data_IF_904716837460
#
_entry.id   IF_904716837460
#
_cell.length_a   1.000
_cell.length_b   1.000
_cell.length_c   1.000
_cell.angle_alpha   90.00
_cell.angle_beta   90.00
_cell.angle_gamma   90.00
#
_symmetry.space_group_name_H-M   'P 1'
#
loop_
_entity.id
_entity.type
_entity.pdbx_description
1 polymer ?
#
# COMPACT_ATOMS: atom_id res chain seq x y z
N UNK A 1 -4.22 -2.22 13.56
CA UNK A 1 -2.77 -3.21 13.79
C UNK A 1 -3.22 -4.23 12.26
N UNK A 2 -2.58 -4.38 11.73
CA UNK A 2 -2.18 -5.54 10.85
C UNK A 2 -0.96 -6.52 10.56
N UNK A 3 -1.07 -7.95 10.48
CA UNK A 3 -0.33 -8.94 10.31
C UNK A 3 -0.45 -9.04 8.53
N UNK A 4 1.03 -9.54 8.32
CA UNK A 4 1.12 -10.36 6.92
C UNK A 4 1.86 -12.04 7.24
N UNK A 5 0.94 -12.87 7.01
CA UNK A 5 1.16 -14.22 7.05
C UNK A 5 1.29 -14.54 5.53
N UNK A 6 2.25 -14.98 5.62
CA UNK A 6 2.70 -15.94 4.26
C UNK A 6 3.01 -17.60 4.43
N UNK A 7 2.38 -18.75 3.83
CA UNK A 7 2.74 -20.06 4.02
C UNK A 7 3.19 -20.18 2.40
N UNK A 8 4.39 -21.23 2.48
CA UNK A 8 4.89 -21.47 1.52
C UNK A 8 5.02 -23.19 1.54
N UNK A 9 3.93 -23.85 0.42
CA UNK A 9 4.24 -25.49 0.47
C UNK A 9 5.62 -25.77 0.05
N UNK A 10 5.67 -26.69 1.02
CA UNK A 10 7.27 -27.62 0.92
C UNK A 10 6.79 -29.07 0.50
N UNK A 11 7.84 -29.83 0.85
CA UNK A 11 7.29 -30.85 0.04
C UNK A 11 6.27 -31.67 0.40
N UNK A 12 5.71 -32.45 -0.47
CA UNK A 12 4.02 -33.06 -0.34
C UNK A 12 2.70 -32.08 0.48
N UNK A 13 2.54 -32.18 1.46
CA UNK A 13 0.92 -31.32 1.57
C UNK A 13 1.26 -30.31 3.46
N UNK A 14 2.83 -30.47 3.46
CA UNK A 14 3.70 -29.64 4.54
C UNK A 14 3.64 -28.15 4.05
N UNK A 15 3.20 -27.07 5.14
CA UNK A 15 3.53 -25.95 4.49
C UNK A 15 4.25 -25.32 5.85
N UNK A 16 4.98 -24.26 5.56
CA UNK A 16 5.91 -22.96 6.45
C UNK A 16 5.51 -22.38 6.55
N UNK A 17 4.79 -21.94 7.50
CA UNK A 17 4.07 -20.40 8.06
C UNK A 17 5.18 -19.59 8.19
N UNK A 18 5.13 -18.46 8.22
CA UNK A 18 5.98 -17.10 8.89
C UNK A 18 4.92 -15.43 8.63
N UNK A 19 5.09 -15.06 10.31
CA UNK A 19 4.74 -13.93 10.01
C UNK A 19 6.34 -12.87 9.68
N UNK A 20 5.42 -12.66 8.10
CA UNK A 20 6.15 -11.48 7.30
C UNK A 20 6.78 -10.09 7.77
N UNK A 21 5.21 -9.62 8.30
CA UNK A 21 5.71 -8.38 8.59
C UNK A 21 4.09 -7.80 9.95
N UNK A 22 4.26 -7.00 10.23
CA UNK A 22 3.26 -6.57 11.30
C UNK A 22 3.15 -5.05 11.33
N UNK A 23 2.39 -4.05 11.52
CA UNK A 23 2.08 -2.43 11.32
C UNK A 23 1.24 -2.16 12.11
N UNK A 24 0.85 -1.32 13.13
CA UNK A 24 0.15 -0.91 14.28
C UNK A 24 -0.57 0.37 13.66
N UNK A 25 -0.20 0.92 12.56
CA UNK A 25 -1.00 2.24 12.16
C UNK A 25 -2.34 2.18 11.74
N UNK A 26 -2.50 3.12 12.63
CA UNK A 26 -4.32 3.44 12.37
C UNK A 26 -4.46 4.75 11.57
N UNK A 27 -5.27 4.86 10.88
CA UNK A 27 -6.28 5.84 9.36
C UNK A 27 -6.93 6.44 10.21
N UNK A 28 -7.20 7.36 11.02
CA UNK A 28 -8.60 8.42 11.38
C UNK A 28 -8.64 9.56 10.41
N UNK A 29 -9.46 9.59 9.94
CA UNK A 29 -9.71 10.58 8.64
C UNK A 29 -9.95 12.07 9.47
N UNK A 30 -10.08 12.06 10.73
CA UNK A 30 -10.45 13.12 11.59
C UNK A 30 -9.17 13.38 12.67
N UNK A 31 -7.86 12.91 12.46
CA UNK A 31 -6.43 13.01 13.17
C UNK A 31 -6.01 14.57 12.10
N UNK A 32 -5.70 15.46 13.18
CA UNK A 32 -5.30 16.78 12.96
C UNK A 32 -3.81 17.08 12.41
N UNK A 33 -3.35 15.71 13.33
CA UNK A 33 -1.88 15.07 13.84
C UNK A 33 -0.95 15.11 12.47
N UNK A 34 -1.82 14.55 11.62
CA UNK A 34 -1.45 13.92 9.84
C UNK A 34 -2.11 14.77 9.26
N UNK A 35 -1.32 14.30 7.80
CA UNK A 35 -2.18 14.29 6.15
C UNK A 35 -3.37 13.24 6.53
N UNK A 36 -4.68 13.72 5.98
CA UNK A 36 -5.48 13.12 5.88
C UNK A 36 -6.03 13.32 4.38
N UNK A 37 -7.56 12.31 3.92
CA UNK A 37 -8.25 12.40 2.69
C UNK A 37 -8.87 13.88 2.85
N UNK A 38 -9.37 14.32 1.39
CA UNK A 38 -10.33 15.13 1.43
C UNK A 38 -10.98 14.82 0.00
N UNK A 39 -10.66 14.70 -0.83
CA UNK A 39 -10.95 13.90 -2.14
C UNK A 39 -10.22 12.94 -2.93
N UNK A 40 -10.55 11.67 -2.93
CA UNK A 40 -9.54 10.53 -3.32
C UNK A 40 -10.20 9.77 -3.92
N UNK A 41 -10.81 9.97 -4.97
CA UNK A 41 -11.43 9.12 -6.33
C UNK A 41 -10.95 7.87 -6.79
N UNK A 42 -11.20 6.59 -6.27
CA UNK A 42 -10.41 5.43 -7.07
C UNK A 42 -9.79 5.71 -8.46
N UNK A 43 -8.65 5.08 -8.66
CA UNK A 43 -8.70 4.34 -9.82
C UNK A 43 -9.49 3.65 -10.82
N UNK A 44 -9.27 4.14 -12.32
CA UNK A 44 -10.16 3.20 -13.29
C UNK A 44 -9.18 2.07 -13.32
N UNK A 45 -10.36 0.39 -13.27
CA UNK A 45 -9.76 -0.40 -13.80
C UNK A 45 -8.93 -0.78 -15.07
N UNK A 46 -7.70 -0.70 -15.02
CA UNK A 46 -7.36 -1.04 -16.53
C UNK A 46 -7.71 -2.12 -17.44
N UNK A 47 -8.20 -1.91 -18.32
CA UNK A 47 -8.89 -3.14 -19.01
C UNK A 47 -7.75 -4.12 -19.38
N UNK A 48 -6.39 -3.79 -19.66
CA UNK A 48 -5.72 -4.78 -19.72
C UNK A 48 -5.53 -5.71 -18.35
N UNK A 49 -5.75 -4.85 -17.20
CA UNK A 49 -5.23 -6.71 -16.34
C UNK A 49 -7.26 -6.68 -15.75
N UNK A 50 -8.18 -6.02 -16.05
CA UNK A 50 -9.67 -6.75 -16.12
C UNK A 50 -9.23 -7.53 -17.50
N UNK A 51 -8.96 -8.01 -18.18
CA UNK A 51 -9.55 -8.84 -19.53
C UNK A 51 -8.56 -10.15 -19.14
N UNK A 52 -7.58 -10.04 -18.64
CA UNK A 52 -7.18 -11.38 -18.06
C UNK A 52 -7.03 -12.02 -16.46
N UNK A 53 -8.18 -11.23 -16.00
CA UNK A 53 -8.77 -11.56 -14.40
C UNK A 53 -7.24 -11.07 -13.42
N UNK A 54 -6.48 -10.62 -13.87
CA UNK A 54 -5.21 -9.92 -12.44
C UNK A 54 -5.71 -8.80 -11.77
N UNK A 55 -5.78 -9.40 -10.60
CA UNK A 55 -5.98 -8.68 -9.43
C UNK A 55 -4.69 -8.33 -8.62
N UNK A 56 -4.72 -6.99 -7.26
CA UNK A 56 -2.98 -6.65 -7.12
C UNK A 56 -3.61 -5.64 -6.45
N UNK A 57 -2.53 -5.11 -5.82
CA UNK A 57 -1.94 -3.89 -4.68
C UNK A 57 -1.03 -3.12 -5.23
N UNK A 58 -1.44 -1.71 -5.76
CA UNK A 58 -0.87 -0.63 -5.69
C UNK A 58 -0.24 -0.06 -4.96
N UNK A 59 0.79 0.13 -4.08
CA UNK A 59 1.32 1.17 -3.07
C UNK A 59 2.17 2.25 -3.25
N UNK A 60 1.38 3.49 -3.05
CA UNK A 60 1.91 4.58 -4.11
C UNK A 60 2.56 5.62 -2.96
N UNK A 61 3.79 6.20 -3.09
CA UNK A 61 4.40 7.00 -2.09
C UNK A 61 4.03 8.63 -3.11
N UNK A 62 3.47 9.62 -2.18
CA UNK A 62 2.97 10.98 -2.58
C UNK A 62 3.41 11.90 -2.17
N UNK A 63 4.26 13.46 -2.78
CA UNK A 63 4.57 13.78 -2.35
C UNK A 63 3.44 15.31 -1.92
N UNK A 64 3.15 15.46 -0.43
CA UNK A 64 1.70 16.42 -0.74
C UNK A 64 2.41 18.08 -0.15
N UNK A 65 1.68 18.63 -0.86
CA UNK A 65 2.40 20.35 -0.47
C UNK A 65 1.31 20.83 0.48
N UNK A 66 1.94 21.92 1.17
CA UNK A 66 1.37 22.69 1.78
C UNK A 66 -0.32 23.43 1.47
N UNK A 67 -0.76 23.09 -0.14
CA UNK A 67 -2.15 23.39 -0.32
C UNK A 67 -2.64 22.33 -0.51
N UNK A 68 -2.43 21.30 0.30
CA UNK A 68 -3.20 20.02 -0.19
C UNK A 68 -3.10 19.21 -1.43
N UNK A 69 -2.51 19.79 -2.25
CA UNK A 69 -2.42 19.13 -3.57
C UNK A 69 -0.82 18.27 -3.48
N UNK A 70 -1.26 16.73 -5.06
CA UNK A 70 0.04 16.14 -4.88
C UNK A 70 1.14 16.63 -5.73
N UNK A 71 2.48 17.27 -4.99
CA UNK A 71 3.49 17.75 -6.12
C UNK A 71 3.81 17.14 -6.77
N UNK A 72 4.04 15.40 -6.01
CA UNK A 72 4.90 14.34 -7.00
C UNK A 72 4.08 13.02 -6.38
N UNK A 73 4.59 11.94 -7.00
CA UNK A 73 3.90 10.70 -7.25
C UNK A 73 4.81 9.83 -7.63
N UNK A 74 4.98 9.01 -6.58
CA UNK A 74 5.92 7.63 -7.30
C UNK A 74 4.51 6.02 -6.50
N UNK A 75 5.29 5.02 -7.57
CA UNK A 75 5.02 3.59 -7.06
C UNK A 75 6.34 3.40 -6.75
N UNK A 76 5.82 2.80 -4.71
CA UNK A 76 6.76 2.10 -4.16
C UNK A 76 6.75 0.67 -4.48
N UNK A 77 5.36 -0.20 -4.59
CA UNK A 77 5.54 -1.55 -5.03
C UNK A 77 4.46 -2.06 -5.53
N UNK A 78 4.21 -3.04 -6.25
CA UNK A 78 2.98 -3.73 -6.76
C UNK A 78 2.55 -5.22 -6.62
N UNK A 79 1.98 -5.51 -5.43
CA UNK A 79 1.82 -6.93 -5.37
C UNK A 79 0.83 -7.32 -6.02
N UNK A 80 0.87 -8.45 -6.43
CA UNK A 80 -0.16 -9.20 -7.81
C UNK A 80 -0.76 -10.47 -7.21
N UNK A 81 -1.66 -10.93 -7.17
CA UNK A 81 -3.00 -11.46 -6.72
C UNK A 81 -3.05 -13.09 -7.84
N UNK A 82 -2.13 -13.02 -9.19
CA UNK A 82 -1.98 -14.17 -9.78
C UNK A 82 -0.55 -14.67 -10.04
N UNK A 83 -0.74 -15.40 -11.04
CA UNK A 83 0.62 -16.28 -11.12
C UNK A 83 0.56 -16.32 -12.71
N UNK A 84 1.72 -15.94 -13.71
CA UNK A 84 2.11 -15.55 -15.05
C UNK A 84 3.48 -15.60 -15.23
N UNK A 85 3.79 -15.65 -16.42
CA UNK A 85 5.18 -15.28 -16.48
C UNK A 85 5.78 -14.29 -16.46
N UNK A 86 6.95 -14.01 -16.25
CA UNK A 86 7.84 -12.78 -15.82
C UNK A 86 7.36 -11.74 -16.14
N UNK A 87 7.45 -11.12 -17.48
CA UNK A 87 6.99 -10.45 -18.33
C UNK A 87 5.69 -10.43 -18.36
N UNK A 88 4.39 -10.77 -18.25
CA UNK A 88 3.37 -10.27 -17.93
C UNK A 88 3.25 -10.00 -16.77
N UNK A 89 4.10 -10.87 -15.73
CA UNK A 89 3.57 -9.89 -14.19
C UNK A 89 3.95 -8.40 -14.25
N UNK A 90 5.47 -8.26 -14.78
CA UNK A 90 5.70 -6.94 -14.87
C UNK A 90 4.91 -5.87 -16.22
N UNK A 91 4.35 -6.20 -16.54
CA UNK A 91 3.11 -5.24 -17.59
C UNK A 91 1.86 -5.14 -16.92
N UNK A 92 1.63 -6.71 -15.78
CA UNK A 92 0.25 -6.20 -15.19
C UNK A 92 0.94 -4.99 -14.29
N UNK A 93 1.84 -4.84 -13.46
CA UNK A 93 2.53 -4.46 -12.73
C UNK A 93 2.72 -2.64 -12.95
N UNK A 94 2.91 -2.52 -14.17
CA UNK A 94 3.31 -1.66 -14.70
C UNK A 94 1.90 -0.69 -15.19
N UNK A 95 0.99 -1.66 -15.16
CA UNK A 95 -0.70 -1.04 -16.06
C UNK A 95 -1.40 -0.69 -14.71
N UNK A 96 -1.36 -1.78 -13.67
CA UNK A 96 -1.84 -1.07 -12.55
C UNK A 96 -1.56 0.09 -11.72
N UNK A 97 -0.17 -0.26 -11.93
CA UNK A 97 0.94 1.08 -11.13
C UNK A 97 0.39 2.97 -11.90
N UNK A 98 0.63 2.28 -13.30
CA UNK A 98 0.33 3.91 -14.09
C UNK A 98 -1.34 3.89 -13.96
N UNK A 99 -2.59 3.39 -13.46
CA UNK A 99 -3.47 3.89 -13.37
C UNK A 99 -3.98 4.23 -12.20
N UNK A 100 -3.05 3.77 -10.78
CA UNK A 100 -2.57 4.54 -9.42
C UNK A 100 -2.00 5.56 -9.41
N UNK A 101 -1.01 5.97 -9.97
CA UNK A 101 -0.62 6.95 -10.40
C UNK A 101 -1.69 8.39 -10.98
N UNK A 102 -2.03 7.95 -12.17
CA UNK A 102 -3.05 8.91 -12.89
C UNK A 102 -4.10 9.25 -12.00
N UNK A 103 -4.92 8.28 -10.76
CA UNK A 103 -5.92 8.99 -10.14
C UNK A 103 -5.33 9.79 -8.71
N UNK A 104 -4.26 9.57 -8.66
CA UNK A 104 -3.02 10.43 -7.16
C UNK A 104 -2.76 11.53 -7.33
N UNK A 105 -2.79 11.89 -9.16
CA UNK A 105 -2.36 13.10 -9.25
C UNK A 105 -3.79 14.28 -9.62
N UNK A 106 -4.57 13.80 -8.74
CA UNK A 106 -5.67 14.32 -9.26
C UNK A 106 -6.37 14.73 -6.98
N UNK A 107 -5.97 13.63 -6.64
CA UNK A 107 -6.16 13.36 -4.82
C UNK A 107 -6.17 14.60 -4.47
N UNK A 108 -6.73 15.12 -3.69
CA UNK A 108 -6.97 16.03 -2.61
C UNK A 108 -6.44 15.68 -0.74
N UNK A 109 -5.91 16.45 -0.16
CA UNK A 109 -5.81 16.38 0.90
C UNK A 109 -5.68 17.53 2.13
N UNK A 110 -5.84 16.91 3.51
CA UNK A 110 -5.78 17.85 4.70
C UNK A 110 -4.84 17.86 5.02
N UNK A 111 -3.39 18.95 4.87
CA UNK A 111 -2.49 19.20 5.55
C UNK A 111 -2.78 19.17 6.88
N UNK A 112 -2.05 18.15 7.87
CA UNK A 112 -1.63 18.63 9.71
C UNK A 112 -1.63 20.32 10.04
N UNK A 113 -2.83 20.67 10.98
CA UNK A 113 -2.90 21.90 11.62
C UNK A 113 -2.35 21.97 12.91
N UNK A 114 -1.84 20.75 13.74
CA UNK A 114 -1.89 20.68 14.33
C UNK A 114 -0.22 19.46 15.07
N UNK A 115 0.58 19.78 16.12
CA UNK A 115 1.74 18.54 16.00
C UNK A 115 2.80 19.20 15.57
N UNK A 116 4.00 17.89 15.63
CA UNK A 116 5.31 18.93 14.91
C UNK A 116 5.63 19.15 13.29
N UNK A 117 4.94 18.74 12.65
CA UNK A 117 4.79 18.54 11.22
C UNK A 117 3.85 19.88 10.40
N UNK A 118 3.68 20.41 11.12
CA UNK A 118 2.85 21.11 10.65
C UNK A 118 3.14 22.85 9.64
N UNK A 119 4.31 22.82 9.84
CA UNK A 119 5.39 23.67 9.23
C UNK A 119 6.34 23.25 8.51
N UNK A 120 6.22 21.88 8.08
CA UNK A 120 7.25 21.09 6.99
C UNK A 120 6.77 22.04 5.46
N UNK A 121 7.69 21.48 4.78
CA UNK A 121 7.38 22.16 3.35
C UNK A 121 6.76 21.22 2.66
N UNK A 122 6.53 19.88 2.99
CA UNK A 122 5.58 19.29 2.22
C UNK A 122 5.68 17.61 2.87
N UNK A 123 4.86 17.41 2.80
CA UNK A 123 4.51 15.86 3.78
C UNK A 123 4.59 14.53 2.70
N UNK A 124 5.42 13.89 2.81
CA UNK A 124 5.38 12.23 2.26
C UNK A 124 4.24 11.36 2.96
N UNK A 125 3.45 10.66 2.20
CA UNK A 125 2.30 9.87 2.51
C UNK A 125 2.42 8.79 1.34
N UNK A 126 2.14 7.37 2.41
CA UNK A 126 1.96 6.07 1.79
C UNK A 126 0.08 5.95 1.42
N UNK A 127 -0.09 5.83 0.20
CA UNK A 127 -1.56 5.13 -0.16
C UNK A 127 -1.39 3.91 -0.91
N UNK A 128 -2.64 2.65 -0.13
CA UNK A 128 -2.56 1.60 -0.81
C UNK A 128 -3.35 2.07 -1.45
N UNK A 129 -4.06 1.18 -2.96
CA UNK A 129 -4.76 0.88 -3.79
C UNK A 129 -4.64 -0.96 -4.18
N UNK A 130 -6.47 -0.73 -3.84
CA UNK A 130 -6.28 -2.56 -4.26
C UNK A 130 -7.47 -2.96 -5.48
N UNK A 131 -7.11 -3.42 -6.02
CA UNK A 131 -7.46 -3.79 -7.73
C UNK A 131 -8.44 -5.01 -7.58
N UNK A 132 -9.52 -5.27 -7.07
CA UNK A 132 -10.17 -6.16 -6.68
C UNK A 132 -11.25 -6.85 -7.73
N UNK A 133 -11.51 -8.02 -8.41
CA UNK A 133 -12.59 -8.66 -9.14
C UNK A 133 -13.91 -8.80 -8.43
N UNK A 134 -15.08 -8.37 -9.36
CA UNK A 134 -16.03 -8.89 -8.62
C UNK A 134 -16.49 -10.24 -7.66
N UNK A 135 -15.97 -11.03 -8.08
CA UNK A 135 -16.17 -12.41 -7.93
C UNK A 135 -15.41 -12.93 -6.19
N UNK A 136 -14.45 -11.80 -6.01
CA UNK A 136 -13.65 -11.56 -4.89
C UNK A 136 -14.47 -10.87 -3.77
N UNK A 137 -15.53 -10.25 -4.21
CA UNK A 137 -15.60 -8.66 -3.51
C UNK A 137 -17.32 -9.40 -3.41
N UNK A 138 -18.11 -10.29 -4.49
CA UNK A 138 -19.64 -10.90 -4.43
C UNK A 138 -19.65 -11.53 -2.85
N UNK A 139 -18.86 -11.50 -1.76
CA UNK A 139 -19.01 -11.90 -0.35
C UNK A 139 -19.18 -11.07 0.68
N UNK A 140 -19.98 -9.61 0.24
CA UNK A 140 -20.59 -8.59 1.36
C UNK A 140 -19.59 -8.49 2.74
N UNK A 141 -18.84 -8.49 3.11
CA UNK A 141 -17.71 -7.92 3.94
C UNK A 141 -16.95 -6.81 3.45
N UNK A 142 -16.49 -6.03 4.41
CA UNK A 142 -15.04 -5.28 4.01
C UNK A 142 -14.17 -6.27 4.44
N UNK A 143 -13.31 -6.80 3.38
CA UNK A 143 -12.03 -7.73 3.51
C UNK A 143 -12.06 -9.11 4.61
N UNK A 144 -12.63 -9.62 4.18
CA UNK A 144 -12.99 -10.52 5.63
C UNK A 144 -11.34 -11.29 5.85
N UNK A 145 -11.64 -11.17 7.23
CA UNK A 145 -10.88 -11.33 8.33
C UNK A 145 -10.09 -12.95 7.80
N UNK A 146 -8.83 -13.15 7.84
CA UNK A 146 -8.17 -14.67 7.93
C UNK A 146 -8.14 -15.38 6.31
N UNK A 147 -8.47 -14.63 4.74
CA UNK A 147 -8.44 -15.15 3.50
C UNK A 147 -7.06 -15.59 3.55
N UNK A 148 -6.99 -17.44 2.95
CA UNK A 148 -5.39 -16.61 2.30
C UNK A 148 -5.68 -16.46 0.64
N UNK A 149 -4.93 -15.58 0.14
CA UNK A 149 -4.59 -15.74 -1.09
C UNK A 149 -3.63 -15.54 -1.98
N UNK A 150 -3.25 -15.53 -2.63
CA UNK A 150 -1.79 -15.83 -4.13
C UNK A 150 -1.39 -14.57 -3.87
N UNK A 151 -0.10 -14.43 -2.97
CA UNK A 151 0.89 -13.49 -2.79
C UNK A 151 2.20 -13.28 -3.74
N UNK A 152 2.22 -12.54 -4.53
CA UNK A 152 2.97 -12.08 -5.43
C UNK A 152 3.84 -11.07 -5.42
N UNK A 153 4.88 -10.63 -4.35
CA UNK A 153 5.17 -9.52 -4.21
C UNK A 153 6.35 -8.60 -5.57
N UNK A 154 5.89 -7.68 -5.74
CA UNK A 154 6.50 -6.93 -6.64
C UNK A 154 7.94 -6.05 -5.87
N UNK A 155 9.17 -5.84 -6.57
CA UNK A 155 10.39 -5.27 -6.46
C UNK A 155 9.63 -3.59 -6.26
N UNK A 156 10.62 -3.56 -5.14
CA UNK A 156 10.22 -2.19 -4.15
C UNK A 156 10.83 -1.47 -4.45
N UNK A 157 10.76 -0.36 -5.10
CA UNK A 157 11.07 1.12 -5.64
C UNK A 157 11.47 2.00 -4.58
N UNK A 158 12.15 3.18 -4.65
CA UNK A 158 12.16 4.13 -3.28
C UNK A 158 11.86 5.85 -3.95
N UNK A 159 11.03 6.36 -4.08
CA UNK A 159 10.46 7.62 -4.68
C UNK A 159 12.09 8.56 -4.54
N UNK A 160 12.53 9.15 -5.53
CA UNK A 160 13.67 10.07 -5.05
C UNK A 160 13.55 11.34 -4.25
N UNK A 161 12.10 11.37 -3.61
CA UNK A 161 12.60 12.65 -2.78
C UNK A 161 12.73 12.05 -0.79
N UNK A 162 12.59 10.70 -1.04
CA UNK A 162 13.14 10.25 0.16
C UNK A 162 14.41 9.57 0.15
N UNK A 163 14.80 10.46 1.00
CA UNK A 163 16.38 10.57 1.46
C UNK A 163 16.67 9.70 2.47
N UNK A 164 15.43 9.24 3.60
CA UNK A 164 15.99 8.90 4.62
C UNK A 164 15.73 7.02 4.64
N UNK A 165 16.38 6.39 5.27
CA UNK A 165 15.94 5.16 5.53
C UNK A 165 14.84 4.78 5.66
N UNK A 166 14.46 3.88 4.85
CA UNK A 166 13.22 3.35 5.84
C UNK A 166 12.77 2.76 7.00
N UNK A 167 12.18 2.77 8.11
CA UNK A 167 11.89 1.82 9.32
C UNK A 167 12.49 0.46 9.12
N UNK A 168 13.36 -0.27 9.70
CA UNK A 168 13.88 -1.26 10.02
C UNK A 168 12.63 -2.06 10.27
N UNK A 169 12.02 -2.72 8.74
CA UNK A 169 11.11 -3.95 9.35
C UNK A 169 10.16 -3.65 8.53
N UNK A 170 9.67 -1.76 7.98
CA UNK A 170 8.29 -1.97 7.59
C UNK A 170 8.79 -1.85 5.87
N UNK A 171 7.15 -2.85 5.52
CA UNK A 171 6.93 -2.73 4.17
C UNK A 171 5.48 -2.05 4.17
N UNK A 172 5.31 -1.79 3.16
CA UNK A 172 4.06 -1.15 2.40
C UNK A 172 2.92 -1.45 2.20
N UNK A 173 3.03 -3.22 2.40
CA UNK A 173 1.97 -4.31 1.64
C UNK A 173 1.35 -4.51 3.40
N UNK A 174 1.69 -3.97 4.20
CA UNK A 174 1.35 -3.54 5.68
C UNK A 174 0.04 -3.10 5.68
N UNK A 175 -0.15 -1.71 5.12
CA UNK A 175 -0.93 -1.10 5.06
C UNK A 175 -2.35 -1.04 4.21
N UNK A 176 -3.16 -1.09 4.86
CA UNK A 176 -4.41 -1.50 4.36
C UNK A 176 -4.94 -0.29 3.41
N UNK A 177 -5.82 -0.85 2.56
CA UNK A 177 -6.81 0.31 1.29
C UNK A 177 -7.13 1.08 1.74
N UNK A 178 -7.97 2.24 1.38
CA UNK A 178 -8.53 2.90 1.43
C UNK A 178 -7.76 3.97 2.94
N UNK A 179 -6.95 3.87 3.43
CA UNK A 179 -6.06 5.09 4.22
C UNK A 179 -5.08 5.61 3.71
N UNK A 180 -4.52 6.96 4.74
CA UNK A 180 -3.17 7.85 3.97
C UNK A 180 -2.30 7.35 5.27
N UNK A 181 -1.15 7.09 5.05
CA UNK A 181 -0.18 6.61 5.80
C UNK A 181 1.18 7.49 5.94
N UNK A 182 1.64 8.32 7.16
CA UNK A 182 2.35 8.91 7.14
C UNK A 182 3.77 8.03 6.92
N UNK A 183 4.90 8.69 5.70
CA UNK A 183 5.53 8.03 5.58
C UNK A 183 7.15 7.89 6.17
N UNK A 184 7.10 9.16 6.96
CA UNK A 184 8.55 9.31 8.01
C UNK A 184 7.85 9.28 9.66
N UNK A 185 6.75 8.29 9.62
CA UNK A 185 6.24 7.32 10.52
C UNK A 185 6.95 7.77 12.01
N UNK A 186 5.69 8.43 12.33
CA UNK A 186 5.27 8.93 13.99
C UNK A 186 4.13 7.92 14.26
N UNK A 187 4.64 6.59 14.59
CA UNK A 187 3.69 5.35 14.84
C UNK A 187 4.33 4.49 15.72
N UNK A 188 3.46 3.55 16.29
CA UNK A 188 4.22 2.35 17.30
C UNK A 188 5.23 1.64 16.33
N UNK A 189 6.51 1.23 16.67
CA UNK A 189 7.25 0.51 16.26
C UNK A 189 7.67 -1.10 16.77
N UNK A 190 7.43 -2.27 16.29
CA UNK A 190 8.33 -3.20 16.82
C UNK A 190 9.37 -2.63 17.59
N UNK A 191 10.15 -3.09 19.19
CA UNK A 191 11.00 -3.07 20.10
C UNK A 191 11.74 -4.42 19.84
N UNK A 192 11.02 -5.41 19.51
CA UNK A 192 11.35 -6.99 19.75
C UNK A 192 11.33 -7.25 17.63
N UNK A 193 12.17 -8.39 17.47
CA UNK A 193 12.37 -8.92 16.00
C UNK A 193 10.90 -9.76 15.85
N UNK A 194 10.38 -9.65 14.81
CA UNK A 194 8.95 -10.42 14.69
C UNK A 194 9.16 -12.17 14.66
N UNK A 195 10.33 -12.91 14.80
CA UNK A 195 10.83 -13.60 14.89
C UNK A 195 11.94 -14.13 15.95
N UNK A 196 12.31 -14.98 16.80
CA UNK A 196 13.47 -15.24 17.59
C UNK A 196 14.17 -15.78 16.39
N UNK A 197 15.79 -15.48 16.87
CA UNK A 197 16.68 -15.86 15.90
C UNK A 197 16.73 -17.45 15.58
#
# INVERSE_FOLDING_TARGET
>A
MTLRLVAKRQQGDDYQVEIRGADFSHYDPNDRSVVTSIQMKPPAYPEAAYSVGAAGSAYLVLKVGRDGRVADAAVEQVNLRVVASERQMQQLRDVLGKSALGAARKWTFRPPSEGKDVDAPYWTVRVPVDYALLDQSRQGAPSAYGRWMSYIPGPRQRAPWITGEHATGFSPDLLPAGGVYMADGAGPRLLTPLQGG
#
